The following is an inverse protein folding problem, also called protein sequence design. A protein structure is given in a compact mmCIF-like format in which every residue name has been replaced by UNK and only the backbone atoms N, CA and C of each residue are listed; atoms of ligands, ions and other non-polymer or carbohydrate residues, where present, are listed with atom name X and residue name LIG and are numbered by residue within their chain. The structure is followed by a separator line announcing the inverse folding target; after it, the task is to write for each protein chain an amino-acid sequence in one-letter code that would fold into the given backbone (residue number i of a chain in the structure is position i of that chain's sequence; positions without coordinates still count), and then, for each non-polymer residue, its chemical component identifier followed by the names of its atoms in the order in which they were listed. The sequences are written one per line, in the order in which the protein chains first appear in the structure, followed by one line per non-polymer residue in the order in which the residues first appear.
data_IF_116129000266
#
_entry.id   IF_116129000266
#
_cell.length_a   1.000
_cell.length_b   1.000
_cell.length_c   1.000
_cell.angle_alpha   90.00
_cell.angle_beta   90.00
_cell.angle_gamma   90.00
#
_symmetry.space_group_name_H-M   'P 1'
#
loop_
_entity.id
_entity.type
_entity.pdbx_description
1 polymer ?
#
# COMPACT_ATOMS: atom_id res chain seq x y z
N UNK A 1 -29.11 23.15 -41.60
CA UNK A 1 -27.79 22.42 -41.83
C UNK A 1 -26.57 23.19 -40.77
N UNK A 2 -26.41 24.37 -40.84
CA UNK A 2 -25.69 24.63 -39.63
C UNK A 2 -25.98 24.25 -38.59
N UNK A 3 -27.47 24.40 -38.02
CA UNK A 3 -27.73 24.51 -36.66
C UNK A 3 -27.60 22.83 -36.21
N UNK A 4 -27.96 22.02 -37.15
CA UNK A 4 -27.53 20.56 -36.81
C UNK A 4 -26.48 20.21 -36.69
N UNK A 5 -25.02 21.30 -37.60
CA UNK A 5 -23.38 20.51 -37.43
C UNK A 5 -23.61 21.14 -35.97
N UNK A 6 -23.77 22.28 -35.15
CA UNK A 6 -23.28 23.46 -34.03
C UNK A 6 -24.55 22.03 -33.19
N UNK A 7 -25.21 21.78 -33.01
CA UNK A 7 -25.99 21.02 -32.13
C UNK A 7 -25.08 19.44 -31.92
N UNK A 8 -24.52 18.81 -33.33
CA UNK A 8 -23.66 17.39 -33.62
C UNK A 8 -22.47 17.88 -32.23
N UNK A 9 -21.47 18.88 -32.86
CA UNK A 9 -20.41 19.45 -32.39
C UNK A 9 -20.68 19.92 -30.94
N UNK A 10 -21.71 20.43 -30.46
CA UNK A 10 -21.91 20.95 -29.23
C UNK A 10 -21.82 19.52 -28.46
N UNK A 11 -22.67 18.28 -28.67
CA UNK A 11 -22.76 17.00 -28.27
C UNK A 11 -21.62 16.38 -27.96
N UNK A 12 -21.15 16.15 -29.14
CA UNK A 12 -19.55 15.73 -29.04
C UNK A 12 -18.53 16.37 -28.16
N UNK A 13 -18.21 17.28 -27.72
CA UNK A 13 -18.05 18.67 -26.67
C UNK A 13 -18.07 18.13 -25.44
N UNK A 14 -19.10 18.14 -25.40
CA UNK A 14 -20.20 17.77 -23.80
C UNK A 14 -19.46 16.26 -23.19
N UNK A 15 -20.00 15.44 -24.30
CA UNK A 15 -19.32 14.18 -24.17
C UNK A 15 -17.94 13.80 -23.66
N UNK A 16 -16.79 14.35 -24.50
CA UNK A 16 -15.49 14.73 -24.10
C UNK A 16 -15.34 15.30 -22.79
N UNK A 17 -16.02 16.48 -22.65
CA UNK A 17 -15.89 16.96 -21.57
C UNK A 17 -16.49 15.97 -20.09
N UNK A 18 -17.05 15.69 -20.64
CA UNK A 18 -17.87 14.09 -18.97
C UNK A 18 -16.98 12.97 -19.20
N UNK A 19 -16.31 12.55 -20.83
CA UNK A 19 -15.26 11.52 -20.38
C UNK A 19 -13.76 11.77 -19.63
N UNK A 20 -13.67 13.28 -19.96
CA UNK A 20 -12.27 13.78 -19.14
C UNK A 20 -12.59 13.94 -17.40
N UNK A 21 -13.98 14.41 -17.41
CA UNK A 21 -14.08 14.84 -16.34
C UNK A 21 -14.19 13.42 -15.14
N UNK A 22 -14.77 12.42 -16.01
CA UNK A 22 -14.80 10.88 -15.28
C UNK A 22 -13.18 10.58 -15.06
N UNK A 23 -12.64 10.46 -15.75
CA UNK A 23 -11.01 9.93 -16.22
C UNK A 23 -10.42 10.52 -14.97
N UNK A 24 -10.01 12.12 -14.55
CA UNK A 24 -9.77 12.88 -13.69
C UNK A 24 -10.17 12.46 -12.33
N UNK A 25 -11.29 12.06 -12.28
CA UNK A 25 -12.10 11.45 -11.19
C UNK A 25 -11.33 10.29 -10.64
N UNK A 26 -11.41 8.77 -11.65
CA UNK A 26 -10.74 8.19 -11.38
C UNK A 26 -9.37 7.97 -11.26
N UNK A 27 -8.53 8.87 -11.84
CA UNK A 27 -7.04 8.91 -11.23
C UNK A 27 -7.08 9.64 -9.75
N UNK A 28 -8.16 10.80 -9.54
CA UNK A 28 -8.18 10.75 -7.89
C UNK A 28 -8.29 9.81 -7.21
N UNK A 29 -9.21 9.24 -7.27
CA UNK A 29 -9.48 7.85 -6.54
C UNK A 29 -8.22 7.12 -6.48
N UNK A 30 -8.02 6.48 -7.53
CA UNK A 30 -6.85 5.82 -7.37
C UNK A 30 -5.78 6.32 -6.81
N UNK A 31 -5.45 7.89 -6.63
CA UNK A 31 -4.40 8.43 -5.92
C UNK A 31 -4.91 8.26 -4.90
N UNK A 32 -5.96 8.75 -4.14
CA UNK A 32 -6.45 8.55 -2.69
C UNK A 32 -6.23 7.56 -2.81
N UNK A 33 -6.61 6.70 -2.71
CA UNK A 33 -6.20 4.90 -2.56
C UNK A 33 -4.86 4.64 -2.14
N UNK A 34 -4.40 4.75 -3.36
CA UNK A 34 -2.43 4.62 -3.07
C UNK A 34 -2.04 5.59 -1.69
N UNK A 35 -2.48 6.51 -1.39
CA UNK A 35 -1.78 7.41 -0.28
C UNK A 35 -2.09 6.50 1.21
N UNK A 36 -3.87 6.22 1.03
CA UNK A 36 -3.92 5.60 1.96
C UNK A 36 -3.11 4.24 2.40
N UNK A 37 -3.26 3.41 1.39
CA UNK A 37 -2.02 1.97 1.32
C UNK A 37 -1.14 2.34 1.85
N UNK A 38 -0.15 3.46 1.30
CA UNK A 38 0.91 3.76 1.87
C UNK A 38 1.00 3.72 3.59
N UNK A 39 -0.21 4.84 3.97
CA UNK A 39 -0.01 5.01 5.33
C UNK A 39 -0.53 4.07 6.29
N UNK A 40 -1.26 2.96 5.63
CA UNK A 40 -1.46 2.14 6.57
C UNK A 40 -0.09 0.96 6.53
N UNK A 41 0.03 0.61 5.27
CA UNK A 41 1.62 -0.05 5.37
C UNK A 41 2.56 0.65 6.16
N UNK A 42 2.80 2.07 6.18
CA UNK A 42 3.67 2.59 7.35
C UNK A 42 3.70 2.75 8.59
N UNK A 43 2.28 2.80 9.03
CA UNK A 43 1.87 2.45 10.36
C UNK A 43 2.29 1.08 10.52
N UNK A 44 2.01 0.01 9.75
CA UNK A 44 2.25 -1.59 10.21
C UNK A 44 3.57 -1.51 10.24
N UNK A 45 4.51 -0.93 9.29
CA UNK A 45 5.82 -1.52 9.26
C UNK A 45 6.71 -0.33 10.47
N UNK A 46 5.91 0.55 11.07
CA UNK A 46 5.98 1.51 12.58
C UNK A 46 6.25 1.00 13.37
N UNK A 47 4.89 -0.32 13.48
CA UNK A 47 4.60 -1.02 14.64
C UNK A 47 5.70 -2.35 14.60
N UNK A 48 5.78 -3.42 13.61
CA UNK A 48 6.54 -4.36 13.46
C UNK A 48 8.00 -4.12 13.33
N UNK A 49 8.48 -3.04 12.88
CA UNK A 49 10.14 -2.77 12.72
C UNK A 49 10.63 -1.15 13.03
N UNK A 50 9.65 -0.42 13.76
CA UNK A 50 9.91 0.72 14.17
C UNK A 50 11.33 1.47 14.61
N UNK A 51 12.26 0.21 15.26
CA UNK A 51 13.28 0.32 15.69
C UNK A 51 14.16 -0.29 14.91
N UNK A 52 13.92 -0.94 14.12
CA UNK A 52 14.89 -1.64 12.85
C UNK A 52 15.52 -0.85 11.84
N UNK A 53 16.91 -0.93 11.60
CA UNK A 53 17.36 -0.58 9.95
C UNK A 53 16.37 -0.24 9.26
N UNK A 54 17.04 0.49 8.29
CA UNK A 54 15.99 1.45 7.28
C UNK A 54 15.72 -0.20 6.20
N UNK A 55 16.49 -0.69 5.85
CA UNK A 55 16.18 -2.28 5.21
C UNK A 55 15.25 -3.06 5.49
N UNK A 56 15.81 -3.35 7.19
CA UNK A 56 14.60 -4.30 7.27
C UNK A 56 13.13 -4.02 7.32
N UNK A 57 12.74 -2.06 7.71
CA UNK A 57 11.60 -1.49 7.03
C UNK A 57 10.98 -1.88 6.03
N UNK A 58 11.82 -1.85 5.27
CA UNK A 58 11.48 -1.93 3.77
C UNK A 58 11.23 -3.31 3.73
N UNK A 59 11.82 -4.04 3.82
CA UNK A 59 11.66 -5.68 4.20
C UNK A 59 10.35 -6.24 4.87
N UNK A 60 9.82 -5.85 5.62
CA UNK A 60 8.19 -5.83 6.32
C UNK A 60 7.64 -5.67 5.59
N UNK A 61 7.66 -4.52 4.51
CA UNK A 61 6.49 -3.81 3.83
C UNK A 61 6.89 -4.55 2.81
N UNK A 62 8.04 -5.05 2.01
CA UNK A 62 7.96 -6.81 0.97
C UNK A 62 7.32 -7.54 1.33
N UNK A 63 7.40 -8.16 2.41
CA UNK A 63 6.66 -9.29 2.57
C UNK A 63 4.92 -8.88 2.66
N UNK A 64 4.43 -7.80 2.95
CA UNK A 64 3.10 -7.64 2.53
C UNK A 64 2.84 -7.91 0.77
N UNK A 65 3.61 -7.04 0.26
CA UNK A 65 3.68 -6.69 -1.22
C UNK A 65 3.89 -7.85 -2.00
N UNK A 66 4.55 -9.00 -1.25
CA UNK A 66 4.36 -10.52 -1.77
C UNK A 66 3.66 -11.03 -1.77
N UNK A 67 2.41 -10.89 -0.44
CA UNK A 67 1.72 -11.58 -0.02
C UNK A 67 0.12 -11.13 -1.19
N UNK A 68 0.30 -9.66 -1.28
CA UNK A 68 -0.78 -8.89 -2.30
C UNK A 68 -0.26 -9.83 -4.03
N UNK A 69 0.78 -9.97 -4.09
CA UNK A 69 0.98 -11.01 -5.34
C UNK A 69 0.86 -12.23 -5.38
N UNK A 70 0.32 -13.17 -4.42
CA UNK A 70 0.43 -14.46 -4.26
C UNK A 70 -1.15 -14.97 -4.06
N UNK A 71 -0.97 -15.94 -4.86
CA UNK A 71 -2.25 -16.38 -5.07
C UNK A 71 -3.46 -17.02 -3.91
N UNK A 72 -2.24 -17.41 -3.07
CA UNK A 72 -2.17 -18.09 -1.21
C UNK A 72 -2.87 -16.56 -0.50
N UNK A 73 -2.70 -15.45 -1.03
CA UNK A 73 -3.00 -14.11 0.07
C UNK A 73 -4.22 -13.60 -0.22
N UNK A 74 -4.97 -12.63 -0.01
CA UNK A 74 -5.75 -11.26 -0.90
C UNK A 74 -5.10 -10.28 -1.17
N UNK A 75 -5.68 -10.00 -2.58
CA UNK A 75 -5.05 -9.05 -3.23
C UNK A 75 -5.13 -7.68 -3.36
N UNK A 76 -4.98 -6.95 -2.07
CA UNK A 76 -4.82 -6.11 -1.80
C UNK A 76 -4.31 -5.52 -0.57
N UNK A 77 -3.35 -4.64 0.05
CA UNK A 77 -2.37 -3.91 1.58
C UNK A 77 -3.11 -4.15 2.42
N UNK A 78 -4.54 -3.67 1.79
CA UNK A 78 -5.20 -3.10 3.49
C UNK A 78 -6.08 -5.22 3.70
N UNK A 79 -6.51 -5.30 2.84
CA UNK A 79 -6.58 -7.00 2.72
C UNK A 79 -5.81 -7.49 3.55
N UNK A 80 -4.47 -7.82 3.03
CA UNK A 80 -3.30 -8.90 3.22
C UNK A 80 -3.36 -8.27 5.16
N UNK A 81 -3.34 -7.01 5.56
CA UNK A 81 -2.53 -6.28 6.99
C UNK A 81 -3.73 -6.81 7.85
N UNK A 82 -5.02 -6.57 7.23
CA UNK A 82 -6.11 -6.83 8.13
C UNK A 82 -6.30 -8.14 7.91
N UNK A 83 -5.76 -9.38 7.42
CA UNK A 83 -5.94 -11.05 7.24
C UNK A 83 -6.20 -11.46 9.05
N UNK A 84 -7.19 -12.27 9.42
CA UNK A 84 -7.27 -12.84 10.28
C UNK A 84 -6.10 -13.30 10.70
N UNK A 85 -5.57 -13.04 11.87
CA UNK A 85 -4.22 -13.53 13.02
C UNK A 85 -3.12 -13.54 12.29
N UNK A 86 -2.83 -12.47 11.26
CA UNK A 86 -1.74 -12.21 10.95
C UNK A 86 -0.69 -11.38 11.82
N UNK A 87 -1.17 -10.46 12.12
CA UNK A 87 -0.29 -9.40 12.44
C UNK A 87 -1.17 -8.67 13.81
N UNK A 88 -0.09 -8.81 14.68
CA UNK A 88 -0.77 -8.78 16.30
C UNK A 88 -0.95 -6.98 16.21
N UNK A 89 -0.30 -6.06 15.87
CA UNK A 89 -1.10 -4.84 15.86
C UNK A 89 -2.17 -4.46 14.69
N UNK A 90 -2.50 -5.61 14.38
CA UNK A 90 -3.73 -5.04 13.61
C UNK A 90 -5.25 -5.77 14.24
N UNK A 91 -4.93 -6.79 15.47
CA UNK A 91 -5.46 -7.54 16.62
C UNK A 91 -5.80 -6.41 17.72
N UNK A 92 -4.55 -6.11 18.20
CA UNK A 92 -4.70 -5.25 19.24
C UNK A 92 -5.55 -3.70 18.88
N UNK A 93 -5.27 -3.49 18.08
CA UNK A 93 -5.89 -2.02 17.99
C UNK A 93 -5.00 -1.28 17.82
N UNK A 94 -3.18 -1.18 17.88
CA UNK A 94 -2.01 -0.33 17.83
C UNK A 94 -2.19 -0.09 16.49
N UNK A 95 -2.26 -0.27 15.29
CA UNK A 95 -2.35 -0.36 13.89
C UNK A 95 -2.92 1.14 13.87
N UNK A 96 -4.37 0.42 14.12
CA UNK A 96 -5.17 1.63 14.34
C UNK A 96 -5.43 2.76 14.62
N UNK A 97 -4.71 2.77 15.67
CA UNK A 97 -4.41 3.98 16.34
C UNK A 97 -3.13 4.90 15.59
N UNK A 98 -2.29 3.94 15.42
CA UNK A 98 -0.75 4.92 14.54
C UNK A 98 -1.64 5.23 13.13
N UNK A 99 -2.42 4.50 12.81
CA UNK A 99 -3.36 5.15 10.97
C UNK A 99 -3.91 5.91 11.77
N UNK A 100 -4.48 6.39 12.95
CA UNK A 100 -5.28 7.36 12.51
C UNK A 100 -5.06 8.72 13.63
N UNK A 101 -3.78 8.63 14.11
CA UNK A 101 -3.07 9.64 14.48
C UNK A 101 -1.99 10.46 13.85
N UNK A 102 -1.97 9.42 12.53
CA UNK A 102 -0.65 9.76 11.45
C UNK A 102 1.13 9.70 12.51
N UNK A 103 0.38 8.75 13.38
CA UNK A 103 2.21 8.71 14.22
C UNK A 103 3.29 7.50 13.60
N UNK A 104 3.22 7.24 12.71
CA UNK A 104 3.99 6.57 12.32
C UNK A 104 5.34 7.83 11.59
N UNK A 105 6.75 6.76 11.74
CA UNK A 105 7.69 7.37 11.32
C UNK A 105 7.77 7.84 10.17
N UNK A 106 8.55 9.41 9.91
CA UNK A 106 9.34 9.19 8.36
C UNK A 106 9.84 8.53 8.01
N UNK A 107 10.43 7.51 8.18
CA UNK A 107 11.78 6.41 7.64
C UNK A 107 10.49 5.41 7.53
N UNK A 108 9.61 4.83 8.29
CA UNK A 108 8.16 4.29 8.13
C UNK A 108 7.43 4.38 6.80
N UNK A 109 6.83 5.99 6.56
CA UNK A 109 7.01 5.91 5.53
C UNK A 109 7.50 6.18 4.04
N UNK A 110 8.66 6.16 4.22
CA UNK A 110 9.58 6.36 2.81
C UNK A 110 10.01 4.84 2.71
N UNK A 111 9.77 4.08 3.85
CA UNK A 111 10.20 2.67 3.25
C UNK A 111 8.60 2.11 2.62
N UNK A 112 7.59 2.09 3.30
CA UNK A 112 6.47 1.52 2.21
C UNK A 112 6.10 1.83 1.50
N UNK A 113 6.68 3.77 0.85
CA UNK A 113 6.61 4.15 -0.64
C UNK A 113 7.66 2.95 -1.21
N UNK A 114 9.12 3.09 -0.93
CA UNK A 114 9.90 1.83 -1.37
C UNK A 114 9.36 0.73 -1.87
N UNK A 115 8.97 -0.21 -0.78
CA UNK A 115 8.11 -1.44 -0.82
C UNK A 115 7.03 -1.42 -1.93
N UNK A 116 5.83 -0.33 -1.98
CA UNK A 116 5.38 -0.08 -2.78
C UNK A 116 5.51 -0.12 -4.31
N UNK A 117 6.56 1.05 -4.34
CA UNK A 117 7.31 0.89 -5.86
C UNK A 117 8.11 -0.12 -6.08
N UNK A 118 8.45 -0.97 -5.61
CA UNK A 118 9.19 -2.48 -5.79
C UNK A 118 10.45 -2.89 -5.25
N UNK A 119 11.18 -1.81 -4.11
CA UNK A 119 12.01 -2.25 -3.61
C UNK A 119 11.68 -3.69 -2.67
N UNK A 120 12.89 -4.82 -2.59
CA UNK A 120 13.03 -6.02 -2.12
C UNK A 120 14.16 -6.76 -1.90
N UNK A 121 14.18 -6.93 -0.50
CA UNK A 121 15.80 -6.74 -0.01
C UNK A 121 15.36 -8.41 0.29
N UNK A 122 14.17 -9.27 0.09
CA UNK A 122 13.90 -10.19 1.17
C UNK A 122 13.20 -11.59 -0.13
N UNK A 123 13.27 -10.89 -1.75
CA UNK A 123 12.79 -12.05 -2.46
C UNK A 123 11.57 -11.81 -2.28
N UNK A 124 11.22 -13.49 -2.41
CA UNK A 124 10.05 -14.40 -2.19
C UNK A 124 9.57 -14.64 -1.00
N UNK A 125 10.15 -13.96 0.02
CA UNK A 125 9.42 -14.45 1.56
C UNK A 125 8.27 -13.86 1.29
N UNK A 126 7.46 -14.55 2.46
CA UNK A 126 5.77 -14.24 2.88
C UNK A 126 5.82 -14.09 4.29
N UNK A 127 7.07 -14.62 4.98
CA UNK A 127 7.25 -14.37 6.75
C UNK A 127 8.21 -13.33 6.95
N UNK A 128 8.12 -12.91 8.77
CA UNK A 128 9.04 -12.51 8.75
C UNK A 128 9.03 -12.61 10.96
N UNK A 129 9.87 -12.67 11.42
CA UNK A 129 9.38 -12.80 13.04
C UNK A 129 11.11 -12.88 13.40
N UNK A 130 11.00 -13.42 14.89
CA UNK A 130 12.39 -13.97 15.26
C UNK A 130 12.60 -14.73 15.49
N UNK A 131 12.76 -15.84 14.41
CA UNK A 131 13.16 -17.20 14.41
C UNK A 131 14.13 -17.11 13.86
N UNK A 132 14.98 -18.38 13.86
CA UNK A 132 16.60 -18.57 13.36
C UNK A 132 16.85 -19.23 12.12
N UNK A 133 15.83 -18.91 11.18
CA UNK A 133 15.92 -19.19 9.95
C UNK A 133 15.47 -18.12 8.88
N UNK A 134 16.55 -18.41 7.70
CA UNK A 134 16.07 -17.16 6.68
C UNK A 134 17.04 -16.40 6.20
N UNK A 135 16.69 -14.85 5.96
CA UNK A 135 17.33 -13.87 5.43
C UNK A 135 17.37 -13.21 6.81
N UNK A 136 17.83 -12.88 7.12
CA UNK A 136 18.40 -12.18 8.84
C UNK A 136 18.82 -10.53 8.31
N UNK A 137 17.75 -9.65 8.79
CA UNK A 137 18.08 -8.35 8.41
C UNK A 137 17.45 -7.62 10.49
N UNK A 138 18.71 -6.70 10.67
CA UNK A 138 18.22 -6.27 12.12
C UNK A 138 17.78 -7.61 12.67
N UNK A 139 16.79 -7.16 13.75
CA UNK A 139 16.42 -8.19 14.43
C UNK A 139 15.46 -9.39 13.75
N UNK A 140 14.82 -9.37 12.47
CA UNK A 140 13.99 -10.10 11.99
C UNK A 140 14.64 -11.15 11.07
N UNK A 141 13.96 -12.07 10.97
CA UNK A 141 14.04 -13.03 9.89
C UNK A 141 13.36 -13.56 8.78
N UNK A 142 13.17 -13.56 7.55
CA UNK A 142 12.81 -13.56 6.57
C UNK A 142 12.62 -14.78 6.04
N UNK A 143 11.63 -15.56 5.77
CA UNK A 143 11.36 -16.83 4.80
C UNK A 143 10.31 -16.87 4.38
#
# INVERSE_FOLDING_TARGET
KRAEEAVEEARIREEQERLQAEQAAAEEARRQELLRDQELLASLIFCEAGNQPYEGQVAVGAVVLNRVRSAAYPNSISEVIYQSGQFTPAITGWLDSVYSGGSYTQSAYQAAEDAINGSNPIGDCLYFGCGSYGIQIGDHFFH
#
